data_IF_816366100101
#
_entry.id   IF_816366100101
#
_cell.length_a   1.000
_cell.length_b   1.000
_cell.length_c   1.000
_cell.angle_alpha   90.00
_cell.angle_beta   90.00
_cell.angle_gamma   90.00
#
_symmetry.space_group_name_H-M   'P 1'
#
loop_
_entity.id
_entity.type
_entity.pdbx_description
1 polymer ?
#
# COMPACT_ATOMS: atom_id res chain seq x y z
N UNK A 1 7.96 16.08 20.00
CA UNK A 1 8.88 15.35 19.35
C UNK A 1 9.08 15.44 18.07
N UNK A 2 10.39 15.63 17.36
CA UNK A 2 10.75 15.69 16.43
C UNK A 2 11.23 14.42 15.58
N UNK A 3 10.30 13.40 14.54
CA UNK A 3 11.08 12.29 14.23
C UNK A 3 11.55 13.19 13.19
N UNK A 4 13.19 12.83 13.36
CA UNK A 4 14.10 12.65 12.51
C UNK A 4 14.02 11.56 11.82
N UNK A 5 14.04 11.95 10.33
CA UNK A 5 14.98 10.94 9.26
C UNK A 5 16.33 11.04 9.01
N UNK A 6 16.92 10.23 9.62
CA UNK A 6 17.77 9.61 9.72
C UNK A 6 17.93 8.70 8.38
N UNK A 7 18.52 9.27 7.37
CA UNK A 7 19.15 8.85 6.19
C UNK A 7 20.43 7.66 6.77
N UNK A 8 20.59 6.84 7.35
CA UNK A 8 21.33 5.48 7.47
C UNK A 8 22.07 5.03 6.38
N UNK A 9 23.33 5.74 5.85
CA UNK A 9 24.52 5.45 5.17
C UNK A 9 25.18 4.03 5.64
N UNK A 10 25.01 2.78 4.87
CA UNK A 10 26.08 1.49 5.61
C UNK A 10 27.32 1.98 4.33
N UNK A 11 28.25 1.28 5.21
CA UNK A 11 29.60 1.08 4.67
C UNK A 11 29.78 -0.34 4.01
N UNK A 12 30.82 -0.88 3.37
CA UNK A 12 30.61 -2.09 3.26
C UNK A 12 32.35 -2.26 3.09
N UNK A 13 33.15 -3.01 3.88
CA UNK A 13 34.48 -3.20 3.67
C UNK A 13 34.85 -4.67 3.16
N UNK A 14 35.33 -4.26 2.18
CA UNK A 14 35.84 -5.60 1.70
C UNK A 14 37.34 -5.52 1.15
N UNK A 15 37.88 -6.83 0.91
CA UNK A 15 39.07 -7.26 0.47
C UNK A 15 39.06 -7.17 -1.22
N UNK A 16 40.62 -6.27 -1.93
CA UNK A 16 40.79 -5.97 -2.94
C UNK A 16 40.38 -7.18 -4.24
N UNK A 17 40.88 -7.90 -3.72
CA UNK A 17 40.36 -9.62 -4.42
C UNK A 17 38.94 -9.98 -4.95
N UNK A 18 38.15 -9.21 -3.74
CA UNK A 18 36.38 -9.80 -4.18
C UNK A 18 35.93 -8.60 -4.73
N UNK A 19 36.39 -7.41 -5.36
CA UNK A 19 36.00 -6.21 -5.77
C UNK A 19 34.83 -6.85 -6.97
N UNK A 20 35.26 -7.49 -7.86
CA UNK A 20 34.58 -7.84 -8.82
C UNK A 20 33.17 -8.66 -8.48
N UNK A 21 33.36 -9.61 -7.98
CA UNK A 21 32.15 -10.56 -7.38
C UNK A 21 31.51 -9.63 -6.51
N UNK A 22 32.07 -8.59 -5.89
CA UNK A 22 30.78 -7.63 -5.30
C UNK A 22 29.98 -6.61 -5.38
N UNK A 23 30.29 -6.44 -6.65
CA UNK A 23 30.38 -5.38 -7.60
C UNK A 23 29.36 -5.74 -8.58
N UNK A 24 29.77 -7.04 -9.08
CA UNK A 24 29.00 -7.63 -10.03
C UNK A 24 27.65 -8.18 -9.74
N UNK A 25 28.07 -9.25 -8.50
CA UNK A 25 26.55 -9.83 -7.75
C UNK A 25 26.55 -9.59 -6.88
N UNK A 26 26.75 -9.61 -5.89
CA UNK A 26 26.47 -9.03 -3.98
C UNK A 26 25.51 -8.17 -4.19
N UNK A 27 26.61 -6.67 -4.81
CA UNK A 27 25.25 -5.85 -4.13
C UNK A 27 24.13 -5.73 -5.27
N UNK A 28 23.98 -6.52 -5.79
CA UNK A 28 22.58 -6.40 -6.72
C UNK A 28 21.64 -7.30 -6.24
N UNK A 29 22.49 -8.54 -5.53
CA UNK A 29 21.63 -9.70 -5.19
C UNK A 29 21.10 -8.95 -3.82
N UNK A 30 22.02 -8.09 -3.01
CA UNK A 30 21.41 -7.69 -1.61
C UNK A 30 20.68 -6.48 -1.75
N UNK A 31 20.75 -5.57 -2.61
CA UNK A 31 19.49 -4.80 -2.99
C UNK A 31 18.01 -5.39 -3.40
N UNK A 32 18.00 -6.32 -4.50
CA UNK A 32 16.86 -6.80 -5.00
C UNK A 32 16.37 -7.77 -3.77
N UNK A 33 17.19 -8.46 -2.74
CA UNK A 33 16.59 -8.81 -1.50
C UNK A 33 15.72 -8.01 -0.56
N UNK A 34 16.23 -6.50 -0.24
CA UNK A 34 15.74 -6.28 -0.03
C UNK A 34 14.75 -5.34 -0.34
N UNK A 35 14.55 -4.85 -1.48
CA UNK A 35 13.26 -4.59 -1.96
C UNK A 35 12.79 -5.61 -1.61
N UNK A 36 12.44 -6.67 -2.05
CA UNK A 36 11.76 -8.29 -1.56
C UNK A 36 11.06 -7.99 -0.29
N UNK A 37 12.21 -7.51 0.75
CA UNK A 37 11.67 -7.25 2.29
C UNK A 37 10.63 -6.30 2.62
N UNK A 38 11.37 -5.20 2.23
CA UNK A 38 10.85 -3.46 2.22
C UNK A 38 8.98 -4.08 1.64
N UNK A 39 9.18 -4.18 -0.13
CA UNK A 39 7.44 -5.03 -0.13
C UNK A 39 6.76 -6.33 0.60
N UNK A 40 6.96 -6.98 1.09
CA UNK A 40 7.05 -7.46 1.94
C UNK A 40 6.68 -7.46 3.47
N UNK A 41 7.35 -6.80 4.31
CA UNK A 41 7.28 -5.83 5.67
C UNK A 41 6.44 -4.31 5.52
N UNK A 42 5.65 -3.96 3.82
CA UNK A 42 5.08 -2.85 3.82
C UNK A 42 4.09 -2.55 5.04
N UNK A 43 3.93 -1.93 5.70
CA UNK A 43 2.99 -2.04 6.71
C UNK A 43 1.90 -1.60 6.18
N UNK A 44 1.00 -2.47 6.61
CA UNK A 44 -0.86 -1.92 6.15
C UNK A 44 -1.19 -0.92 7.06
N UNK A 45 -1.29 0.28 6.34
CA UNK A 45 -1.95 1.53 7.16
C UNK A 45 -3.67 1.35 6.82
N UNK A 46 -4.17 1.51 8.17
CA UNK A 46 -5.94 1.93 8.09
C UNK A 46 -5.84 3.15 8.38
N UNK A 47 -6.25 3.63 7.40
CA UNK A 47 -6.93 5.65 7.48
C UNK A 47 -8.09 5.38 7.70
N UNK A 48 -8.20 6.12 9.27
CA UNK A 48 -9.44 6.89 9.76
C UNK A 48 -9.31 8.13 10.01
N UNK A 49 -10.98 8.94 9.32
CA UNK A 49 -11.08 9.97 9.50
C UNK A 49 -11.43 10.31 11.30
N UNK A 50 -10.09 11.22 11.46
CA UNK A 50 -9.86 11.91 12.99
C UNK A 50 -10.78 13.00 12.36
N UNK A 51 -12.12 13.08 13.61
CA UNK A 51 -12.81 14.37 13.74
C UNK A 51 -11.87 15.07 15.00
N UNK A 52 -10.71 14.85 15.29
CA UNK A 52 -9.92 15.76 16.24
C UNK A 52 -10.19 16.93 16.33
N UNK A 53 -10.80 17.58 18.29
CA UNK A 53 -11.17 18.74 18.41
C UNK A 53 -9.91 19.54 18.42
N UNK A 54 -8.87 19.28 17.67
CA UNK A 54 -7.74 19.92 17.34
C UNK A 54 -7.47 20.38 16.13
N UNK A 55 -8.22 21.37 15.96
CA UNK A 55 -8.01 22.40 14.41
C UNK A 55 -7.41 23.18 14.69
N UNK A 56 -5.92 23.06 14.92
CA UNK A 56 -4.41 23.47 14.99
C UNK A 56 -4.60 24.07 12.93
N UNK A 57 -4.55 25.67 12.90
CA UNK A 57 -4.40 26.14 11.64
C UNK A 57 -3.37 25.50 10.21
N UNK A 58 -2.31 25.00 10.67
CA UNK A 58 -1.45 24.69 9.99
C UNK A 58 -1.38 22.91 9.64
N UNK A 59 -2.43 21.95 10.26
CA UNK A 59 -2.30 20.71 9.67
C UNK A 59 -3.82 19.73 9.53
N UNK A 60 -4.22 20.68 8.66
CA UNK A 60 -5.54 20.41 8.04
C UNK A 60 -5.65 19.12 6.76
N UNK A 61 -5.53 17.96 7.47
CA UNK A 61 -5.62 16.62 7.05
C UNK A 61 -6.51 15.81 7.66
N UNK A 62 -8.01 15.93 7.41
CA UNK A 62 -9.08 14.66 8.46
C UNK A 62 -8.52 13.43 8.76
N UNK A 63 -7.50 12.98 7.38
CA UNK A 63 -7.28 11.11 7.71
C UNK A 63 -5.87 11.50 8.56
N UNK A 64 -6.11 10.76 9.62
CA UNK A 64 -5.21 10.21 10.51
C UNK A 64 -4.77 8.52 9.86
N UNK A 65 -3.74 7.98 10.31
CA UNK A 65 -3.29 6.29 9.77
C UNK A 65 -2.67 5.94 11.02
N UNK A 66 -2.79 4.47 11.69
CA UNK A 66 -2.47 3.46 12.28
C UNK A 66 -2.33 2.45 12.20
N UNK A 67 -1.03 2.04 12.25
CA UNK A 67 -0.49 0.66 12.21
C UNK A 67 -1.11 -0.32 12.23
N UNK A 68 -1.53 -1.22 10.72
CA UNK A 68 -2.53 -1.98 10.81
C UNK A 68 -1.92 -3.39 11.08
N UNK A 69 -1.92 -3.76 12.44
CA UNK A 69 -1.01 -5.36 12.40
C UNK A 69 -2.43 -6.37 13.23
N UNK A 70 -3.05 -6.72 12.43
CA UNK A 70 -3.90 -8.07 12.53
C UNK A 70 -3.82 -9.30 12.38
N UNK A 71 -3.49 -10.40 12.70
CA UNK A 71 -3.08 -11.77 11.72
C UNK A 71 -4.08 -12.31 11.43
N UNK A 72 -5.56 -11.54 11.46
CA UNK A 72 -6.83 -12.31 10.81
C UNK A 72 -6.93 -12.29 9.47
N UNK A 73 -6.91 -13.54 8.96
CA UNK A 73 -7.72 -13.77 7.56
C UNK A 73 -8.53 -13.69 7.46
N UNK A 74 -9.84 -14.27 6.77
CA UNK A 74 -11.13 -14.32 6.60
C UNK A 74 -11.69 -16.21 6.92
N UNK A 75 -9.97 -16.66 7.25
CA UNK A 75 -10.36 -17.94 7.79
C UNK A 75 -10.53 -17.89 9.17
N UNK A 76 -10.14 -17.18 10.28
CA UNK A 76 -10.06 -16.72 11.21
C UNK A 76 -11.62 -15.99 11.38
N UNK A 77 -12.00 -15.37 10.66
CA UNK A 77 -13.52 -14.35 10.72
C UNK A 77 -14.57 -15.89 10.80
N UNK A 78 -15.18 -15.83 12.09
CA UNK A 78 -16.40 -16.49 12.63
C UNK A 78 -17.71 -16.24 11.51
N UNK A 79 -17.75 -16.84 10.52
CA UNK A 79 -18.96 -16.68 9.70
C UNK A 79 -19.51 -17.57 9.10
N UNK A 80 -20.71 -17.84 8.46
CA UNK A 80 -21.65 -18.66 7.32
C UNK A 80 -20.73 -19.34 6.40
N UNK A 81 -20.21 -20.47 6.04
CA UNK A 81 -19.23 -20.62 4.89
C UNK A 81 -19.70 -20.61 3.98
N UNK A 82 -20.99 -20.32 3.30
CA UNK A 82 -21.81 -20.15 1.99
C UNK A 82 -21.30 -18.34 1.85
N UNK A 83 -21.71 -17.47 2.65
CA UNK A 83 -21.74 -16.20 2.67
C UNK A 83 -20.36 -15.91 2.43
N UNK A 84 -19.45 -16.40 3.25
CA UNK A 84 -18.09 -16.23 3.25
C UNK A 84 -17.38 -16.43 1.74
N UNK A 85 -17.63 -17.86 1.62
CA UNK A 85 -17.13 -18.19 0.13
C UNK A 85 -18.24 -16.83 -1.35
N UNK A 86 -18.79 -16.59 -1.09
CA UNK A 86 -19.61 -15.52 -1.97
C UNK A 86 -18.66 -14.41 -2.01
N UNK A 87 -18.47 -13.41 -0.62
CA UNK A 87 -17.64 -12.07 -0.29
C UNK A 87 -16.32 -12.52 -1.27
N UNK A 88 -16.04 -13.51 -0.46
CA UNK A 88 -14.51 -13.81 -1.44
C UNK A 88 -14.26 -14.18 -2.32
N UNK A 89 -15.21 -14.41 -3.45
CA UNK A 89 -15.37 -14.73 -4.54
C UNK A 89 -15.46 -13.59 -5.98
N UNK A 90 -16.11 -12.36 -4.74
CA UNK A 90 -16.91 -10.82 -5.29
C UNK A 90 -15.29 -10.35 -5.15
N UNK A 91 -14.75 -10.36 -4.18
CA UNK A 91 -13.58 -9.72 -3.79
C UNK A 91 -12.30 -10.12 -4.73
N UNK A 92 -12.38 -11.44 -5.17
CA UNK A 92 -11.24 -11.87 -6.02
C UNK A 92 -11.42 -11.47 -7.67
N UNK A 93 -13.13 -11.49 -7.63
CA UNK A 93 -13.75 -10.63 -9.43
C UNK A 93 -13.26 -9.09 -9.62
N UNK A 94 -13.29 -8.63 -8.31
CA UNK A 94 -13.11 -7.41 -8.24
C UNK A 94 -11.47 -6.34 -8.12
N UNK A 95 -10.81 -7.74 -7.66
CA UNK A 95 -9.44 -7.80 -7.61
C UNK A 95 -8.51 -7.76 -9.08
N UNK A 96 -9.86 -8.56 -9.87
CA UNK A 96 -9.10 -9.05 -11.25
C UNK A 96 -9.53 -7.75 -12.22
N UNK A 97 -10.63 -7.50 -11.96
CA UNK A 97 -11.90 -6.38 -12.76
C UNK A 97 -11.76 -4.69 -12.50
N UNK A 98 -10.34 -4.28 -12.47
CA UNK A 98 -9.30 -3.28 -12.20
C UNK A 98 -10.17 -2.04 -13.70
N UNK A 99 -10.46 -2.74 -14.41
CA UNK A 99 -10.71 -2.38 -15.66
C UNK A 99 -12.33 -1.88 -15.88
N UNK A 100 -13.47 -2.45 -15.05
CA UNK A 100 -14.62 -2.11 -14.69
C UNK A 100 -15.26 -1.07 -13.93
N UNK A 101 -14.72 -0.43 -13.26
CA UNK A 101 -14.70 1.15 -12.55
C UNK A 101 -14.05 1.78 -13.11
N UNK A 102 -12.95 2.02 -13.93
CA UNK A 102 -12.49 3.34 -14.25
C UNK A 102 -13.53 4.04 -16.15
N UNK A 103 -14.62 2.53 -16.43
CA UNK A 103 -15.07 3.03 -17.24
C UNK A 103 -16.52 3.83 -16.65
N UNK A 104 -17.00 3.59 -15.73
CA UNK A 104 -18.31 4.21 -14.60
C UNK A 104 -17.85 5.85 -14.74
N UNK A 105 -16.59 6.11 -14.75
CA UNK A 105 -16.53 7.68 -14.61
C UNK A 105 -16.45 8.72 -16.04
N UNK A 106 -16.65 7.83 -17.13
CA UNK A 106 -16.40 8.54 -18.58
C UNK A 106 -17.42 8.56 -19.02
N UNK A 107 -18.94 8.24 -18.56
CA UNK A 107 -20.18 8.04 -18.94
C UNK A 107 -21.28 9.12 -18.14
N UNK A 108 -20.72 10.40 -18.00
CA UNK A 108 -21.33 11.90 -17.96
C UNK A 108 -21.19 12.92 -18.23
N UNK A 109 -21.12 13.44 -19.14
CA UNK A 109 -20.99 14.53 -20.11
C UNK A 109 -21.39 14.44 -21.34
N UNK A 110 -22.65 14.23 -22.11
CA UNK A 110 -22.87 15.46 -22.79
C UNK A 110 -24.84 15.24 -23.42
N UNK A 111 -25.15 16.34 -22.60
CA UNK A 111 -26.53 16.05 -23.06
C UNK A 111 -27.01 18.09 -23.05
N UNK A 112 -26.40 18.37 -24.42
CA UNK A 112 -27.13 19.50 -24.57
C UNK A 112 -28.39 19.58 -25.25
N UNK A 113 -29.17 20.13 -24.83
CA UNK A 113 -30.60 19.70 -25.29
C UNK A 113 -30.60 21.06 -26.31
N UNK A 114 -30.62 20.51 -27.68
CA UNK A 114 -31.48 20.96 -28.68
C UNK A 114 -32.67 20.83 -28.85
N UNK A 115 -34.05 22.04 -28.80
CA UNK A 115 -34.84 21.96 -30.02
C UNK A 115 -35.43 23.34 -29.62
N UNK A 116 -35.56 24.20 -30.81
CA UNK A 116 -36.21 25.73 -31.05
C UNK A 116 -36.92 26.27 -30.71
#
# INVERSE_FOLDING_TARGET
MVIAFATRFNSLTYHRSNRDLITGSYVKHVLAKGKAVAANNRERKLFTNNLSLNWHYYKATKWSHVTFKHPSTFDTLAMEPSKKREIMNDLLKFKRGRSTMSGLARRGSVATFSTA
#
